data_IF_308315346499
#
_entry.id   IF_308315346499
#
_cell.length_a   1.000
_cell.length_b   1.000
_cell.length_c   1.000
_cell.angle_alpha   90.00
_cell.angle_beta   90.00
_cell.angle_gamma   90.00
#
_symmetry.space_group_name_H-M   'P 1'
#
loop_
_entity.id
_entity.type
_entity.pdbx_description
1 polymer ?
#
# COMPACT_ATOMS: atom_id res chain seq x y z
N UNK A 1 4.69 25.42 -8.81
CA UNK A 1 3.89 25.41 -8.25
C UNK A 1 2.76 24.95 -8.81
N UNK A 2 2.19 23.25 -8.63
CA UNK A 2 1.16 22.91 -9.67
C UNK A 2 -0.05 22.90 -8.66
N UNK A 3 -1.50 22.84 -9.32
CA UNK A 3 -2.63 23.75 -8.83
C UNK A 3 -3.69 22.73 -9.21
N UNK A 4 -4.65 21.94 -8.38
CA UNK A 4 -5.42 20.98 -8.92
C UNK A 4 -6.34 21.89 -8.58
N UNK A 5 -8.16 20.99 -8.57
CA UNK A 5 -9.26 21.70 -8.51
C UNK A 5 -10.03 20.75 -7.25
N UNK A 6 -10.14 21.31 -6.75
CA UNK A 6 -10.77 20.73 -5.24
C UNK A 6 -12.02 20.42 -5.52
N UNK A 7 -12.96 19.50 -5.35
CA UNK A 7 -14.53 19.30 -5.75
C UNK A 7 -15.12 19.69 -4.73
N UNK A 8 -14.77 19.43 -3.26
CA UNK A 8 -15.56 19.67 -2.12
C UNK A 8 -15.44 21.20 -2.02
N UNK A 9 -14.28 21.97 -2.10
CA UNK A 9 -14.42 23.46 -1.84
C UNK A 9 -14.59 24.42 -3.32
N UNK A 10 -14.88 23.56 -4.66
CA UNK A 10 -14.82 24.34 -5.96
C UNK A 10 -13.90 25.45 -6.20
N UNK A 11 -12.57 25.33 -5.37
CA UNK A 11 -11.33 26.19 -5.64
C UNK A 11 -10.59 25.72 -5.99
N UNK A 12 -9.42 26.29 -6.51
CA UNK A 12 -8.08 26.26 -7.39
C UNK A 12 -7.06 26.21 -6.31
N UNK A 13 -6.29 24.86 -5.53
CA UNK A 13 -5.46 25.12 -4.45
C UNK A 13 -4.24 23.92 -5.10
N UNK A 14 -3.45 25.11 -4.55
CA UNK A 14 -1.56 24.63 -4.35
C UNK A 14 -1.02 23.53 -4.13
N UNK A 15 -0.76 22.06 -5.13
CA UNK A 15 -0.73 21.23 -4.12
C UNK A 15 0.94 21.01 -4.39
N UNK A 16 1.46 20.59 -3.06
CA UNK A 16 2.58 20.34 -2.76
C UNK A 16 2.67 18.59 -3.24
N UNK A 17 3.19 18.13 -4.41
CA UNK A 17 3.27 16.50 -4.54
C UNK A 17 4.03 15.72 -3.58
N UNK A 18 4.91 16.08 -2.81
CA UNK A 18 5.48 15.55 -1.45
C UNK A 18 4.90 15.46 -0.68
N UNK A 19 3.34 16.29 -0.74
CA UNK A 19 2.56 16.21 1.05
C UNK A 19 1.88 15.02 1.49
N UNK A 20 1.68 14.48 1.93
CA UNK A 20 1.16 13.15 2.60
C UNK A 20 -0.46 13.18 2.60
N UNK A 21 -0.91 12.55 1.41
CA UNK A 21 -2.06 12.05 1.83
C UNK A 21 -2.93 11.53 2.71
N UNK A 22 -4.35 11.61 3.43
CA UNK A 22 -4.38 11.03 4.44
C UNK A 22 -5.37 9.80 3.94
N UNK A 23 -4.96 8.40 3.87
CA UNK A 23 -5.07 7.32 3.72
C UNK A 23 -6.14 6.26 4.74
N UNK A 24 -6.04 6.69 5.77
CA UNK A 24 -6.74 6.10 6.84
C UNK A 24 -8.35 5.79 6.28
N UNK A 25 -9.27 6.67 5.27
CA UNK A 25 -10.23 6.03 4.92
C UNK A 25 -10.14 4.89 4.23
N UNK A 26 -9.28 4.43 3.77
CA UNK A 26 -9.25 3.04 3.53
C UNK A 26 -8.93 2.07 3.81
N UNK A 27 -9.20 1.96 5.17
CA UNK A 27 -9.07 0.89 6.31
C UNK A 27 -10.01 -0.35 6.25
N UNK A 28 -11.50 0.18 6.12
CA UNK A 28 -11.97 -0.70 5.98
C UNK A 28 -12.66 -1.41 4.53
N UNK A 29 -12.19 -0.66 3.78
CA UNK A 29 -12.10 -1.40 2.10
C UNK A 29 -10.78 -2.47 2.19
N UNK A 30 -9.69 -2.08 3.10
CA UNK A 30 -8.76 -2.82 2.98
C UNK A 30 -9.28 -4.33 3.77
N UNK A 31 -9.71 -3.98 4.42
CA UNK A 31 -10.15 -4.95 5.70
C UNK A 31 -11.16 -5.97 5.72
N UNK A 32 -11.87 -6.03 4.22
CA UNK A 32 -12.74 -6.90 3.38
C UNK A 32 -11.78 -8.20 2.61
N UNK A 33 -10.30 -7.71 2.43
CA UNK A 33 -10.08 -8.69 1.94
C UNK A 33 -8.86 -9.41 3.17
N UNK A 34 -8.22 -8.92 4.24
CA UNK A 34 -7.45 -8.62 5.46
C UNK A 34 -8.04 -9.56 6.58
N UNK A 35 -9.69 -9.37 6.94
CA UNK A 35 -10.09 -10.21 7.45
C UNK A 35 -9.61 -9.54 9.08
N UNK A 36 -9.42 -8.51 9.13
CA UNK A 36 -8.68 -7.61 10.88
C UNK A 36 -7.45 -8.53 11.03
N UNK A 37 -6.66 -8.85 9.94
CA UNK A 37 -5.30 -9.36 10.07
C UNK A 37 -4.15 -8.69 9.50
N UNK A 38 -3.16 -8.53 10.29
CA UNK A 38 -1.92 -7.59 9.24
C UNK A 38 -2.02 -8.32 7.99
N UNK A 39 -1.70 -7.35 7.09
CA UNK A 39 -0.55 -8.01 5.75
C UNK A 39 0.64 -8.67 5.79
N UNK A 40 1.50 -8.48 6.47
CA UNK A 40 2.41 -8.90 6.68
C UNK A 40 2.74 -10.24 7.79
N UNK A 41 1.96 -10.33 9.07
CA UNK A 41 2.80 -10.72 9.74
C UNK A 41 1.22 -11.65 10.47
N UNK A 42 0.55 -11.58 10.21
CA UNK A 42 -0.72 -12.40 10.40
C UNK A 42 -1.40 -12.09 11.42
N UNK A 43 -0.49 -11.19 12.32
CA UNK A 43 -1.51 -10.98 13.95
C UNK A 43 -2.30 -10.52 13.72
N UNK A 44 -3.45 -10.28 14.69
CA UNK A 44 -4.82 -10.01 14.77
C UNK A 44 -4.85 -8.41 14.85
N UNK A 45 -5.60 -8.06 14.21
CA UNK A 45 -5.43 -6.29 14.07
C UNK A 45 -6.84 -6.17 13.89
N UNK A 46 -7.45 -4.82 14.67
CA UNK A 46 -8.47 -4.13 14.83
C UNK A 46 -8.79 -2.76 13.29
N UNK A 47 -10.09 -2.74 13.29
CA UNK A 47 -10.33 -1.14 12.64
C UNK A 47 -11.34 -0.31 13.14
N UNK A 48 -11.31 -0.84 14.65
CA UNK A 48 -12.18 0.04 15.40
C UNK A 48 -11.03 1.19 16.04
N UNK A 49 -11.95 2.73 15.89
CA UNK A 49 -11.11 3.83 16.16
C UNK A 49 -10.88 3.28 17.36
N UNK A 50 -9.70 3.75 18.39
CA UNK A 50 -9.66 3.59 19.76
C UNK A 50 -8.97 2.13 20.37
N UNK A 51 -8.94 1.44 19.78
CA UNK A 51 -8.78 0.29 20.29
C UNK A 51 -7.08 0.22 20.06
N UNK A 52 -6.63 -0.37 20.92
CA UNK A 52 -5.14 -1.00 21.17
C UNK A 52 -4.28 -1.33 19.97
N UNK A 53 -5.08 -2.62 19.54
CA UNK A 53 -4.78 -3.30 18.22
C UNK A 53 -5.51 -2.66 17.10
N UNK A 54 -4.96 -1.15 16.69
CA UNK A 54 -5.39 -0.62 15.50
C UNK A 54 -4.85 -0.63 14.55
N UNK A 55 -5.05 -0.98 13.55
CA UNK A 55 -4.52 -0.92 12.26
C UNK A 55 -3.86 -0.05 11.97
N UNK A 56 -2.82 -0.40 11.31
CA UNK A 56 -2.39 1.37 10.63
C UNK A 56 -2.72 1.07 9.26
N UNK A 57 -2.62 2.10 8.46
CA UNK A 57 -2.79 1.82 7.04
C UNK A 57 -1.27 2.10 6.48
N UNK A 58 -0.46 0.96 5.78
CA UNK A 58 0.91 1.59 5.41
C UNK A 58 1.16 1.29 3.78
N UNK A 59 1.76 2.29 3.62
CA UNK A 59 2.32 1.96 1.93
C UNK A 59 3.22 0.61 2.00
N UNK A 60 2.81 -0.05 1.00
CA UNK A 60 3.85 -1.57 0.31
C UNK A 60 5.40 -0.73 0.25
N UNK A 61 4.87 -0.02 -0.70
CA UNK A 61 6.13 0.88 -1.30
C UNK A 61 6.44 2.11 -0.88
N UNK A 62 7.68 2.49 -0.28
CA UNK A 62 7.80 3.59 0.38
C UNK A 62 6.97 5.07 -0.37
N UNK A 63 7.27 6.01 0.36
CA UNK A 63 6.30 7.22 0.03
C UNK A 63 7.20 8.31 -0.63
N UNK A 64 8.43 7.88 -0.53
CA UNK A 64 9.78 8.48 -1.36
C UNK A 64 9.40 7.90 -2.40
N UNK A 65 8.61 6.89 -3.32
CA UNK A 65 8.70 6.79 -4.83
C UNK A 65 7.83 7.77 -5.71
N UNK A 66 7.25 8.37 -4.97
CA UNK A 66 6.74 9.73 -5.58
C UNK A 66 7.81 10.51 -6.24
N UNK A 67 9.01 10.69 -5.71
CA UNK A 67 10.26 11.41 -6.46
C UNK A 67 10.25 10.75 -7.93
N UNK A 68 10.37 9.43 -7.74
CA UNK A 68 10.79 8.08 -9.19
C UNK A 68 9.85 9.03 -10.43
N UNK A 69 8.27 8.58 -10.01
CA UNK A 69 7.55 8.85 -11.09
C UNK A 69 6.32 9.37 -10.28
N UNK A 70 6.31 11.06 -10.72
CA UNK A 70 5.03 11.72 -10.10
C UNK A 70 3.36 10.89 -10.75
N UNK A 71 3.41 10.31 -11.68
CA UNK A 71 2.73 9.58 -12.44
C UNK A 71 2.01 8.34 -11.62
N UNK A 72 2.89 7.92 -11.06
CA UNK A 72 2.58 6.53 -10.00
C UNK A 72 1.56 6.66 -8.67
N UNK A 73 0.12 6.05 -8.74
CA UNK A 73 -0.51 6.24 -7.41
C UNK A 73 0.03 5.51 -6.18
N UNK A 74 0.94 6.30 -5.54
CA UNK A 74 1.67 5.80 -4.23
C UNK A 74 0.83 5.89 -2.90
N UNK A 75 -0.26 6.54 -3.26
CA UNK A 75 -1.59 6.73 -2.32
C UNK A 75 -2.73 5.54 -2.49
N UNK A 76 -2.26 5.84 -3.36
CA UNK A 76 -3.59 4.71 -4.30
C UNK A 76 -3.71 3.29 -3.29
N UNK A 77 -5.04 2.65 -3.51
CA UNK A 77 -5.32 1.67 -2.90
C UNK A 77 -4.44 0.65 -3.12
N UNK A 78 -3.85 0.35 -4.80
CA UNK A 78 -2.91 -0.73 -5.04
C UNK A 78 -1.62 -0.81 -3.92
N UNK A 79 -1.74 0.26 -3.56
CA UNK A 79 -0.01 0.09 -2.84
C UNK A 79 -0.35 -0.17 -1.30
N UNK A 80 -1.95 0.65 -0.83
CA UNK A 80 -1.96 0.44 0.51
C UNK A 80 -2.50 -0.89 1.34
N UNK A 81 -1.92 -1.15 2.40
CA UNK A 81 -2.31 -2.68 3.46
C UNK A 81 -2.55 -2.17 4.78
N UNK A 82 -3.21 -3.14 5.38
CA UNK A 82 -3.27 -3.46 6.88
C UNK A 82 -2.37 -3.79 7.63
N UNK A 83 -1.26 -3.02 8.40
CA UNK A 83 -0.44 -3.57 8.90
C UNK A 83 -0.81 -3.40 10.63
N UNK A 84 -0.34 -4.22 11.43
CA UNK A 84 -0.17 -3.97 12.92
C UNK A 84 1.03 -2.60 13.34
N UNK A 85 1.45 -2.63 14.23
CA UNK A 85 1.73 -1.11 14.37
C UNK A 85 3.61 -1.83 14.71
N UNK A 86 3.57 -2.75 15.19
CA UNK A 86 4.59 -3.76 15.09
C UNK A 86 5.55 -3.91 13.84
N UNK A 87 4.79 -3.85 12.36
CA UNK A 87 5.71 -4.37 11.43
C UNK A 87 5.52 -3.04 10.95
N UNK A 88 4.40 -2.15 10.84
CA UNK A 88 4.66 -0.95 10.15
C UNK A 88 5.84 -0.04 10.73
N UNK A 89 5.52 0.23 12.44
CA UNK A 89 6.54 1.55 13.05
C UNK A 89 7.14 0.76 13.97
N UNK A 90 7.49 -0.06 14.52
CA UNK A 90 7.77 -1.20 15.79
C UNK A 90 9.39 -1.08 15.81
N UNK A 91 9.97 -1.51 16.52
CA UNK A 91 11.60 -1.03 16.31
C UNK A 91 12.23 -2.19 15.37
N UNK A 92 11.37 -3.02 14.79
CA UNK A 92 11.75 -4.00 13.88
C UNK A 92 10.91 -4.14 12.59
N UNK A 93 10.04 -2.88 12.46
CA UNK A 93 9.18 -2.75 11.42
C UNK A 93 9.74 -2.34 9.81
N UNK A 94 8.93 -1.69 8.95
CA UNK A 94 8.99 -1.79 8.10
C UNK A 94 9.69 0.10 7.67
N UNK A 95 9.17 0.53 7.98
CA UNK A 95 9.11 2.22 7.88
C UNK A 95 9.02 2.01 6.44
N UNK A 96 10.13 2.83 5.75
CA UNK A 96 10.58 2.38 4.81
C UNK A 96 11.46 1.84 3.85
N UNK A 97 11.50 0.74 4.47
CA UNK A 97 12.11 -0.40 4.23
C UNK A 97 11.55 -1.45 3.03
N UNK A 98 12.02 -1.90 1.77
CA UNK A 98 11.71 -2.33 0.95
C UNK A 98 11.19 -3.95 1.09
N UNK A 99 10.22 -3.98 0.88
CA UNK A 99 9.28 -5.82 1.11
C UNK A 99 10.34 -6.58 0.72
N UNK A 100 10.41 -8.13 1.45
CA UNK A 100 10.89 -9.17 0.36
C UNK A 100 9.93 -9.03 -1.21
N UNK A 101 10.30 -9.73 -2.45
CA UNK A 101 9.72 -10.32 -3.27
C UNK A 101 8.50 -11.60 -2.60
N UNK A 102 8.31 -12.40 -1.74
CA UNK A 102 7.13 -12.85 -1.50
C UNK A 102 6.20 -12.01 -1.05
N UNK A 103 6.44 -10.76 -0.47
CA UNK A 103 5.35 -10.06 0.06
C UNK A 103 4.62 -9.07 -1.09
N UNK A 104 5.61 -8.96 -2.24
CA UNK A 104 5.26 -8.45 -3.45
C UNK A 104 4.17 -9.45 -3.85
N UNK A 105 4.66 -10.80 -4.20
CA UNK A 105 3.65 -11.94 -4.78
C UNK A 105 2.14 -11.48 -4.30
N UNK A 106 2.27 -11.44 -2.99
CA UNK A 106 1.07 -11.53 -1.89
C UNK A 106 0.47 -9.83 -2.17
N UNK A 107 1.07 -8.99 -2.33
CA UNK A 107 0.13 -7.89 -2.67
C UNK A 107 -0.33 -7.85 -4.01
N UNK A 108 0.63 -8.47 -4.99
CA UNK A 108 -0.11 -8.66 -6.51
C UNK A 108 -1.19 -9.84 -6.49
N UNK A 109 -1.23 -10.79 -5.46
CA UNK A 109 -2.01 -11.92 -5.56
C UNK A 109 -3.66 -11.05 -4.79
N UNK A 110 -3.17 -10.47 -4.10
CA UNK A 110 -4.42 -9.61 -3.11
C UNK A 110 -5.41 -8.48 -4.49
N UNK A 111 -4.54 -7.86 -4.76
CA UNK A 111 -5.27 -7.08 -6.04
C UNK A 111 -5.36 -7.98 -6.81
N UNK A 112 -4.75 -8.71 -7.66
CA UNK A 112 -5.69 -9.82 -8.74
C UNK A 112 -7.38 -10.29 -8.11
N UNK A 113 -7.22 -10.53 -6.82
CA UNK A 113 -8.06 -11.19 -5.87
C UNK A 113 -9.43 -10.08 -5.77
N UNK A 114 -9.13 -8.82 -5.66
CA UNK A 114 -9.66 -8.08 -5.83
C UNK A 114 -10.34 -7.76 -6.44
N UNK A 115 -10.17 -7.90 -8.03
CA UNK A 115 -9.96 -7.13 -9.39
C UNK A 115 -11.19 -8.51 -9.83
N UNK A 116 -10.95 -9.92 -9.61
CA UNK A 116 -11.59 -11.18 -10.36
C UNK A 116 -12.71 -11.14 -9.87
N UNK A 117 -12.64 -10.95 -8.19
CA UNK A 117 -13.89 -11.37 -7.53
C UNK A 117 -15.13 -10.15 -7.38
N UNK A 118 -14.77 -8.99 -8.56
CA UNK A 118 -15.70 -7.92 -8.47
C UNK A 118 -15.76 -7.54 -7.45
N UNK A 119 -14.75 -6.85 -6.31
CA UNK A 119 -14.92 -6.02 -5.45
C UNK A 119 -14.69 -4.70 -5.91
N UNK A 120 -15.48 -3.70 -5.09
CA UNK A 120 -15.73 -2.52 -5.30
C UNK A 120 -14.63 -1.81 -5.64
N UNK A 121 -13.64 -2.34 -5.09
CA UNK A 121 -12.40 -1.71 -6.04
C UNK A 121 -11.72 -1.89 -7.17
N UNK A 122 -12.16 -2.76 -7.51
CA UNK A 122 -12.26 -3.44 -8.88
C UNK A 122 -11.59 -2.41 -9.62
N UNK A 123 -12.50 -1.01 -10.17
CA UNK A 123 -11.93 -0.50 -11.57
C UNK A 123 -11.25 0.58 -10.94
N UNK A 124 -10.76 0.59 -9.70
CA UNK A 124 -9.89 1.97 -9.11
C UNK A 124 -8.37 1.14 -8.53
N UNK A 125 -8.65 0.06 -8.78
CA UNK A 125 -7.56 -0.88 -8.93
C UNK A 125 -6.88 -1.05 -10.39
N UNK A 126 -8.12 -1.37 -11.29
CA UNK A 126 -7.71 -1.59 -12.76
C UNK A 126 -6.97 0.07 -13.43
N UNK A 127 -7.71 0.99 -13.24
CA UNK A 127 -7.33 2.74 -12.83
C UNK A 127 -6.00 2.67 -12.71
N UNK A 128 -5.30 2.47 -11.52
CA UNK A 128 -4.18 2.63 -11.29
C UNK A 128 -3.16 1.44 -11.27
N UNK A 129 -3.42 0.67 -12.04
CA UNK A 129 -2.53 -0.70 -12.16
C UNK A 129 -2.39 -0.81 -13.19
N UNK A 130 -3.36 -0.86 -14.58
CA UNK A 130 -3.33 -1.54 -15.70
C UNK A 130 -4.70 -2.27 -16.48
N UNK A 131 -5.21 -2.60 -17.28
CA UNK A 131 -5.90 -3.19 -17.87
C UNK A 131 -6.15 -4.55 -17.39
N UNK A 132 -4.77 -4.90 -17.95
CA UNK A 132 -4.35 -6.44 -18.46
C UNK A 132 -3.69 -7.03 -17.13
N UNK A 133 -3.92 -7.94 -16.87
CA UNK A 133 -3.00 -8.94 -15.71
C UNK A 133 -1.01 -8.74 -15.67
N UNK A 134 -0.68 -8.57 -17.26
CA UNK A 134 0.65 -8.13 -17.90
C UNK A 134 1.11 -6.89 -17.22
N UNK A 135 -0.22 -5.85 -17.55
CA UNK A 135 0.25 -4.55 -17.22
C UNK A 135 0.09 -4.23 -15.56
N UNK A 136 -0.25 -5.19 -15.06
CA UNK A 136 -0.40 -5.15 -13.09
C UNK A 136 0.45 -5.37 -12.84
N UNK A 137 1.32 -6.73 -12.99
CA UNK A 137 2.61 -7.20 -13.33
C UNK A 137 4.03 -6.29 -13.24
N UNK A 138 3.83 -5.82 -14.46
CA UNK A 138 4.84 -4.79 -15.09
C UNK A 138 4.48 -3.51 -14.16
N UNK A 139 3.43 -2.80 -13.46
CA UNK A 139 3.39 -1.72 -12.75
C UNK A 139 3.90 -2.18 -11.22
N UNK A 140 4.08 -3.53 -10.70
CA UNK A 140 4.54 -3.99 -9.51
C UNK A 140 5.89 -4.11 -9.72
N UNK A 141 6.00 -4.53 -10.89
CA UNK A 141 8.10 -4.73 -10.80
C UNK A 141 8.37 -3.71 -11.04
N UNK A 142 7.70 -2.41 -11.93
CA UNK A 142 8.53 -1.30 -12.34
C UNK A 142 8.68 -0.38 -10.81
N UNK A 143 7.75 -0.44 -9.56
CA UNK A 143 7.77 0.09 -8.61
C UNK A 143 8.72 -0.92 -7.58
N UNK A 144 8.65 -1.67 -7.61
CA UNK A 144 9.49 -2.56 -6.62
C UNK A 144 11.10 -2.47 -6.80
N UNK A 145 11.37 -2.05 -8.92
CA UNK A 145 13.27 -1.91 -9.37
C UNK A 145 13.07 -0.49 -8.64
N UNK A 146 12.39 0.47 -9.17
CA UNK A 146 12.59 1.61 -8.87
C UNK A 146 12.84 1.87 -7.24
N UNK A 147 11.99 1.10 -6.50
CA UNK A 147 12.45 1.39 -5.00
C UNK A 147 13.30 0.28 -4.35
N UNK A 148 14.37 -0.47 -5.35
CA UNK A 148 15.51 -0.92 -4.90
C UNK A 148 16.74 0.28 -5.64
N UNK A 149 16.31 1.27 -6.78
CA UNK A 149 16.95 2.12 -6.86
C UNK A 149 17.62 3.46 -6.16
N UNK A 150 16.18 3.76 -5.64
CA UNK A 150 16.46 4.67 -4.82
C UNK A 150 16.98 4.23 -3.00
N UNK A 151 16.05 2.98 -2.64
CA UNK A 151 17.02 2.73 -1.07
C UNK A 151 18.36 1.91 -1.26
N UNK A 152 19.09 2.06 -2.28
CA UNK A 152 20.05 0.88 -2.92
C UNK A 152 19.97 -0.68 -3.02
N UNK A 153 20.42 -0.77 -3.66
CA UNK A 153 20.45 -2.19 -4.51
C UNK A 153 21.02 -3.31 -2.82
N UNK A 154 22.25 -2.74 -1.85
CA UNK A 154 22.52 -3.58 -0.90
C UNK A 154 21.81 -3.58 0.31
N UNK A 155 20.72 -2.67 0.12
CA UNK A 155 20.04 -2.93 1.55
C UNK A 155 18.95 -4.03 1.56
N UNK A 156 19.20 -4.49 3.02
CA UNK A 156 18.48 -5.90 3.18
C UNK A 156 17.05 -5.23 2.94
N UNK A 157 16.63 -6.57 2.28
CA UNK A 157 14.86 -6.46 2.39
C UNK A 157 14.30 -6.97 3.66
N UNK A 158 13.29 -6.15 3.89
CA UNK A 158 12.59 -6.59 4.98
C UNK A 158 11.62 -7.30 4.88
N UNK A 159 11.60 -8.26 5.85
CA UNK A 159 10.48 -9.49 6.37
C UNK A 159 10.15 -9.35 7.57
N UNK A 160 8.83 -9.39 7.76
CA UNK A 160 8.52 -9.71 9.13
C UNK A 160 8.15 -11.46 9.93
N UNK A 161 8.41 -11.73 10.93
CA UNK A 161 8.63 -12.88 11.74
C UNK A 161 6.95 -12.74 11.80
N UNK A 162 6.90 -14.04 11.05
CA UNK A 162 5.21 -14.56 11.28
C UNK A 162 4.40 -14.72 13.06
N UNK A 163 3.16 -13.98 13.20
CA UNK A 163 2.56 -13.93 14.43
C UNK A 163 1.35 -15.09 14.26
N UNK A 164 0.80 -15.09 13.46
CA UNK A 164 -0.58 -15.91 13.19
C UNK A 164 -0.29 -16.79 11.78
N UNK A 165 -2.00 -17.58 11.67
CA UNK A 165 -1.79 -18.17 10.42
C UNK A 165 -1.62 -17.50 9.29
N UNK A 166 -1.29 -18.06 8.04
CA UNK A 166 -1.75 -16.99 7.16
C UNK A 166 -3.32 -17.44 6.42
N UNK A 167 -3.98 -16.50 6.20
CA UNK A 167 -5.30 -17.09 5.76
C UNK A 167 -5.79 -16.44 4.43
N UNK A 168 -4.62 -15.50 3.69
CA UNK A 168 -4.59 -15.12 2.49
C UNK A 168 -3.05 -14.78 1.71
#
# INVERSE_FOLDING_TARGET
MLVEYEQETKSLVGVNPLRRTTITSARPALNGYQKCRCFYCFREVSIIQGSQAMADVDHFFPHMLKQCDNNKPIDGVANLVLACRECNRGENGKFEKIPTPDLLERLFNRNEYLITSHHPLRETLIAQTGLTTANRQHFLQDAYNCSIFFVGARSKKWQPVPQGDAIF
#
